data_IF_153150058486
#
_entry.id   IF_153150058486
#
_cell.length_a   1.000
_cell.length_b   1.000
_cell.length_c   1.000
_cell.angle_alpha   90.00
_cell.angle_beta   90.00
_cell.angle_gamma   90.00
#
_symmetry.space_group_name_H-M   'P 1'
#
loop_
_entity.id
_entity.type
_entity.pdbx_description
1 polymer ?
#
# COMPACT_ATOMS: atom_id res chain seq x y z
N UNK A 1 -33.39 2.48 0.32
CA UNK A 1 -31.85 3.22 0.25
C UNK A 1 -30.71 2.54 0.47
N UNK A 2 -30.62 1.88 -0.71
CA UNK A 2 -29.29 0.60 -0.87
C UNK A 2 -27.83 1.48 -0.96
N UNK A 3 -26.55 1.63 -0.47
CA UNK A 3 -25.73 1.93 -1.41
C UNK A 3 -25.33 1.93 -2.66
N UNK A 4 -25.19 2.38 -3.65
CA UNK A 4 -24.96 2.09 -4.96
C UNK A 4 -23.90 1.38 -5.15
N UNK A 5 -23.63 0.50 -5.73
CA UNK A 5 -22.52 -0.86 -5.75
C UNK A 5 -21.40 -0.27 -6.31
N UNK A 6 -20.28 -0.20 -5.91
CA UNK A 6 -18.90 0.30 -6.16
C UNK A 6 -19.15 -0.65 -7.62
N UNK A 7 -18.94 0.47 -8.81
CA UNK A 7 -18.41 -0.09 -10.35
C UNK A 7 -16.80 -1.07 -10.03
N UNK A 8 -16.75 -2.11 -10.91
CA UNK A 8 -15.98 -2.66 -10.85
C UNK A 8 -14.78 -1.80 -11.48
N UNK A 9 -13.10 -1.92 -11.19
CA UNK A 9 -12.05 -1.15 -11.39
C UNK A 9 -11.78 -1.63 -13.08
N UNK A 10 -11.95 -0.57 -13.73
CA UNK A 10 -11.43 -1.28 -15.41
C UNK A 10 -10.38 -1.92 -15.65
N UNK A 11 -9.65 -2.46 -16.09
CA UNK A 11 -8.58 -3.44 -16.71
C UNK A 11 -7.72 -1.92 -16.98
N UNK A 12 -6.48 -1.94 -16.34
CA UNK A 12 -5.35 -0.71 -17.38
C UNK A 12 -4.62 -1.19 -17.66
N UNK A 13 -5.21 -0.84 -19.32
CA UNK A 13 -4.50 -1.23 -20.89
C UNK A 13 -3.33 0.27 -20.39
N UNK A 14 -1.89 -0.91 -20.52
CA UNK A 14 -1.06 0.17 -21.29
C UNK A 14 -1.01 1.13 -22.50
N UNK A 15 -0.90 2.59 -22.45
CA UNK A 15 -0.78 3.47 -23.50
C UNK A 15 0.00 2.81 -24.40
N UNK A 16 -0.47 2.41 -25.63
CA UNK A 16 0.43 2.45 -27.04
C UNK A 16 1.47 3.51 -26.91
N UNK A 17 2.22 2.76 -27.04
CA UNK A 17 3.88 3.33 -27.46
C UNK A 17 3.61 4.68 -28.53
N UNK A 18 4.21 5.67 -28.03
CA UNK A 18 4.55 6.66 -28.71
C UNK A 18 5.42 7.17 -28.84
N UNK A 19 6.34 7.12 -29.79
CA UNK A 19 7.58 7.28 -30.37
C UNK A 19 7.86 8.84 -30.69
N UNK A 20 8.67 9.67 -29.95
CA UNK A 20 9.07 10.75 -30.19
C UNK A 20 8.88 11.70 -29.17
N UNK A 21 9.53 12.73 -28.41
CA UNK A 21 8.82 13.79 -27.85
C UNK A 21 8.42 13.37 -26.78
N UNK A 22 8.98 12.97 -25.08
CA UNK A 22 9.16 13.54 -24.42
C UNK A 22 9.32 11.90 -22.84
N UNK A 23 10.07 12.13 -22.51
CA UNK A 23 10.47 11.62 -21.61
C UNK A 23 9.70 12.08 -20.22
N UNK A 24 8.64 12.19 -20.57
CA UNK A 24 7.45 11.86 -19.20
C UNK A 24 7.97 10.45 -18.27
N UNK A 25 8.91 10.36 -17.91
CA UNK A 25 10.08 9.06 -17.47
C UNK A 25 8.76 8.66 -16.48
N UNK A 26 9.41 7.07 -16.55
CA UNK A 26 7.95 6.17 -15.29
C UNK A 26 8.06 7.16 -13.63
N UNK A 27 8.72 7.88 -13.49
CA UNK A 27 8.31 8.97 -12.72
C UNK A 27 7.42 9.74 -12.23
N UNK A 28 7.06 10.02 -13.71
CA UNK A 28 5.75 11.29 -13.61
C UNK A 28 4.71 10.21 -13.32
N UNK A 29 4.72 9.26 -13.68
CA UNK A 29 3.40 8.14 -14.35
C UNK A 29 3.30 7.89 -12.44
N UNK A 30 4.27 7.72 -12.00
CA UNK A 30 4.73 6.86 -10.32
C UNK A 30 3.69 7.99 -9.73
N UNK A 31 4.39 9.25 -9.66
CA UNK A 31 3.80 10.79 -9.19
C UNK A 31 2.32 10.32 -9.07
N UNK A 32 1.60 10.30 -10.54
CA UNK A 32 0.48 10.78 -10.40
C UNK A 32 -0.56 9.37 -9.75
N UNK A 33 0.36 8.27 -9.95
CA UNK A 33 -0.57 6.86 -9.17
C UNK A 33 -0.61 7.03 -7.42
N UNK A 34 0.56 7.72 -7.22
CA UNK A 34 0.68 7.81 -5.92
C UNK A 34 -0.12 8.98 -5.01
N UNK A 35 -0.30 10.20 -6.11
CA UNK A 35 -1.29 11.14 -5.65
C UNK A 35 -2.64 11.18 -5.54
N UNK A 36 -3.41 9.89 -6.73
CA UNK A 36 -4.33 8.98 -6.98
C UNK A 36 -4.62 8.44 -5.67
N UNK A 37 -3.56 7.46 -5.55
CA UNK A 37 -3.87 6.34 -4.05
C UNK A 37 -4.38 7.51 -3.13
N UNK A 38 -3.41 8.38 -3.13
CA UNK A 38 -3.75 8.84 -1.17
C UNK A 38 -4.91 9.91 -1.33
N UNK A 39 -5.42 10.70 -2.70
CA UNK A 39 -6.72 10.93 -2.79
C UNK A 39 -8.08 10.00 -2.11
N UNK A 40 -7.66 8.94 -2.89
CA UNK A 40 -8.35 7.32 -2.83
C UNK A 40 -8.40 6.92 -0.79
N UNK A 41 -7.33 7.42 -0.42
CA UNK A 41 -7.27 6.78 1.07
C UNK A 41 -7.87 7.67 1.91
N UNK A 42 -7.46 9.19 1.48
CA UNK A 42 -8.47 10.54 2.17
C UNK A 42 -9.87 10.46 2.22
N UNK A 43 -10.00 10.12 0.69
CA UNK A 43 -11.61 10.13 0.83
C UNK A 43 -12.20 9.08 1.60
N UNK A 44 -11.84 7.80 1.31
CA UNK A 44 -11.81 7.02 2.36
C UNK A 44 -12.29 6.94 4.06
N UNK A 45 -10.71 7.82 4.18
CA UNK A 45 -10.80 8.29 5.71
C UNK A 45 -11.90 9.44 5.94
N UNK A 46 -12.19 9.95 5.27
CA UNK A 46 -13.33 11.59 5.53
C UNK A 46 -14.86 10.28 5.18
N UNK A 47 -14.73 9.03 4.70
CA UNK A 47 -15.96 8.89 5.35
C UNK A 47 -16.19 7.34 6.32
N UNK A 48 -14.66 7.16 6.40
CA UNK A 48 -14.61 6.46 7.79
C UNK A 48 -15.17 7.41 8.92
N UNK A 49 -14.75 8.77 9.36
CA UNK A 49 -15.11 9.98 9.97
C UNK A 49 -16.61 9.72 10.13
N UNK A 50 -16.97 10.05 8.88
CA UNK A 50 -18.90 10.29 8.64
C UNK A 50 -19.60 8.93 9.00
N UNK A 51 -18.63 7.68 9.04
CA UNK A 51 -19.61 6.61 9.86
C UNK A 51 -19.63 6.59 11.15
N UNK A 52 -18.27 7.52 11.79
CA UNK A 52 -17.97 7.38 13.13
C UNK A 52 -19.35 8.22 13.50
N UNK A 53 -19.46 9.42 13.45
CA UNK A 53 -20.62 10.56 13.67
C UNK A 53 -21.96 9.93 13.53
N UNK A 54 -22.24 9.26 12.69
CA UNK A 54 -23.76 8.27 12.55
C UNK A 54 -23.83 6.91 13.03
N UNK A 55 -22.75 6.76 13.56
CA UNK A 55 -22.77 5.60 14.85
C UNK A 55 -22.88 6.13 16.46
N UNK A 56 -22.15 7.58 16.73
CA UNK A 56 -22.39 8.12 18.07
C UNK A 56 -23.78 8.60 18.23
N UNK A 57 -24.14 9.14 16.54
CA UNK A 57 -25.69 9.75 16.72
C UNK A 57 -26.75 8.78 16.97
N UNK A 58 -26.16 7.32 16.78
CA UNK A 58 -27.36 5.98 16.70
C UNK A 58 -27.00 5.41 18.24
N UNK A 59 -26.08 5.42 18.92
CA UNK A 59 -25.71 5.28 19.97
C UNK A 59 -26.55 6.07 21.32
N UNK A 60 -26.90 7.28 20.97
CA UNK A 60 -27.25 8.23 21.42
C UNK A 60 -28.69 7.86 21.53
N UNK A 61 -29.11 7.91 20.21
CA UNK A 61 -30.97 7.51 20.36
C UNK A 61 -31.19 6.47 20.91
N UNK A 62 -30.16 5.50 20.05
CA UNK A 62 -30.87 3.76 20.87
C UNK A 62 -30.73 3.83 22.35
N UNK A 63 -29.74 5.13 23.34
CA UNK A 63 -29.71 4.85 24.52
C UNK A 63 -31.10 5.01 25.45
N UNK A 64 -31.58 6.88 24.41
CA UNK A 64 -32.83 7.54 24.79
C UNK A 64 -33.82 6.01 24.48
N UNK A 65 -33.64 5.45 23.56
CA UNK A 65 -35.15 4.67 23.38
C UNK A 65 -35.40 3.52 24.44
N UNK A 66 -33.64 3.06 25.17
CA UNK A 66 -33.76 2.01 26.17
C UNK A 66 -34.52 2.76 27.59
N UNK A 67 -33.87 3.84 27.81
CA UNK A 67 -34.52 4.74 28.74
C UNK A 67 -35.96 4.63 28.59
N UNK A 68 -36.38 5.20 27.44
CA UNK A 68 -38.18 5.65 27.28
C UNK A 68 -39.08 4.44 27.34
N UNK A 69 -38.15 3.17 26.44
CA UNK A 69 -38.96 1.78 27.09
C UNK A 69 -39.09 1.39 28.74
N UNK A 70 -38.03 1.49 29.70
CA UNK A 70 -37.93 1.59 31.08
C UNK A 70 -39.01 2.45 31.58
N UNK A 71 -39.03 3.37 31.52
CA UNK A 71 -40.10 4.36 31.77
C UNK A 71 -41.55 4.06 31.78
N UNK A 72 -41.50 3.81 30.26
CA UNK A 72 -43.06 2.89 29.86
C UNK A 72 -43.09 1.81 30.62
N UNK A 73 -42.52 0.56 30.76
CA UNK A 73 -42.06 -0.38 31.66
C UNK A 73 -42.67 -0.08 33.25
N UNK A 74 -42.51 1.09 33.80
CA UNK A 74 -42.98 1.39 34.77
C UNK A 74 -43.83 1.58 34.97
N UNK A 75 -44.70 2.92 34.02
CA UNK A 75 -45.84 3.46 33.74
C UNK A 75 -46.73 2.02 33.52
N UNK A 76 -46.43 1.33 32.80
CA UNK A 76 -47.44 0.10 32.78
C UNK A 76 -47.56 -1.21 34.04
N UNK A 77 -46.86 -1.19 34.79
CA UNK A 77 -46.32 -1.62 36.15
C UNK A 77 -47.62 -0.99 36.86
N UNK A 78 -47.29 0.44 37.04
CA UNK A 78 -48.36 1.49 37.65
C UNK A 78 -49.94 1.42 37.51
N UNK A 79 -50.33 0.96 35.94
CA UNK A 79 -51.70 0.84 35.48
C UNK A 79 -51.94 -0.80 35.87
N UNK A 80 -50.87 -1.56 35.90
CA UNK A 80 -51.23 -3.14 36.36
C UNK A 80 -52.11 -3.03 37.67
N UNK A 81 -51.62 -1.95 38.40
CA UNK A 81 -51.51 -1.88 40.10
C UNK A 81 -52.81 -1.58 40.28
N UNK A 82 -53.76 -0.27 39.80
CA UNK A 82 -54.44 0.39 39.48
C UNK A 82 -55.22 -0.46 39.13
N UNK A 83 -55.44 -1.03 38.05
CA UNK A 83 -56.37 -2.54 37.39
C UNK A 83 -56.44 -3.44 38.32
N UNK A 84 -55.82 -3.60 38.67
CA UNK A 84 -56.18 -4.94 40.16
C UNK A 84 -56.48 -4.31 41.56
N UNK A 85 -56.50 -3.31 41.86
CA UNK A 85 -57.21 -2.43 42.64
C UNK A 85 -58.87 -2.16 42.40
N UNK A 86 -58.75 -1.53 40.94
CA UNK A 86 -60.21 -1.51 40.44
C UNK A 86 -60.59 -3.06 40.25
N UNK A 87 -60.62 -4.03 39.95
CA UNK A 87 -60.88 -5.80 39.48
C UNK A 87 -61.26 -5.95 41.74
N UNK A 88 -60.29 -5.66 42.60
CA UNK A 88 -60.65 -5.66 43.68
C UNK A 88 -62.14 -4.96 44.15
N UNK A 89 -62.36 -3.61 43.74
CA UNK A 89 -63.01 -1.99 44.14
C UNK A 89 -64.35 -3.21 43.47
N UNK A 90 -64.18 -3.59 42.23
CA UNK A 90 -65.73 -4.44 41.51
C UNK A 90 -66.33 -5.17 42.53
N UNK A 91 -65.82 -6.57 42.81
CA UNK A 91 -65.90 -7.72 43.25
C UNK A 91 -66.33 -7.17 44.55
N UNK A 92 -66.40 -6.31 45.46
CA UNK A 92 -66.35 -6.04 46.79
C UNK A 92 -67.62 -4.91 46.33
N UNK A 93 -68.14 -4.24 45.44
CA UNK A 93 -69.32 -4.05 44.87
C UNK A 93 -70.38 -4.43 44.10
N UNK A 94 -69.84 -6.13 43.70
CA UNK A 94 -70.53 -7.34 42.81
C UNK A 94 -71.41 -7.82 44.15
N UNK A 95 -70.48 -8.20 45.89
CA UNK A 95 -70.84 -8.44 47.14
C UNK A 95 -71.57 -7.57 47.41
N UNK A 96 -71.52 -6.41 47.78
CA UNK A 96 -72.60 -5.24 48.04
C UNK A 96 -74.06 -5.46 47.28
N UNK A 97 -74.10 -5.61 46.27
CA UNK A 97 -74.88 -5.46 45.60
C UNK A 97 -75.83 -6.58 45.67
N UNK A 98 -75.48 -8.01 45.50
CA UNK A 98 -76.08 -9.23 45.83
C UNK A 98 -76.56 -9.06 46.97
N UNK A 99 -76.11 -8.73 48.34
CA UNK A 99 -76.42 -8.50 49.46
C UNK A 99 -78.12 -7.69 49.62
N UNK A 100 -77.96 -6.77 48.83
CA UNK A 100 -78.68 -5.55 49.02
C UNK A 100 -80.24 -6.35 47.84
N UNK A 101 -79.95 -7.30 47.43
CA UNK A 101 -80.99 -7.82 46.87
C UNK A 101 -81.82 -7.48 45.65
N UNK A 102 -83.05 -7.45 45.42
CA UNK A 102 -83.91 -6.93 44.23
C UNK A 102 -82.99 -5.13 43.40
N UNK A 103 -83.00 -4.56 45.01
CA UNK A 103 -82.43 -3.01 44.81
C UNK A 103 -81.28 -3.04 43.36
N UNK A 104 -80.27 -4.27 44.22
CA UNK A 104 -79.19 -4.36 43.85
C UNK A 104 -78.62 -4.86 42.51
N UNK A 105 -79.88 -5.38 41.94
CA UNK A 105 -79.46 -6.15 40.39
C UNK A 105 -79.12 -5.39 39.53
N UNK A 106 -79.17 -3.83 39.45
CA UNK A 106 -78.43 -2.96 38.65
C UNK A 106 -77.16 -2.99 38.75
N UNK A 107 -77.16 -2.57 40.14
CA UNK A 107 -75.51 -2.53 40.50
C UNK A 107 -74.37 -3.65 40.47
N UNK A 108 -75.16 -4.98 40.71
CA UNK A 108 -74.32 -6.01 40.45
C UNK A 108 -73.93 -6.20 39.04
N UNK A 109 -74.54 -5.87 38.21
CA UNK A 109 -74.35 -5.80 36.59
C UNK A 109 -73.50 -5.04 36.39
N UNK A 110 -73.37 -3.33 37.01
CA UNK A 110 -71.98 -2.59 36.56
C UNK A 110 -70.91 -3.31 36.94
N UNK A 111 -70.85 -3.58 38.31
CA UNK A 111 -69.60 -4.60 39.32
C UNK A 111 -69.34 -5.32 38.32
N UNK A 112 -70.00 -6.39 37.95
CA UNK A 112 -69.56 -7.63 37.11
C UNK A 112 -68.61 -7.36 35.83
N UNK A 113 -69.64 -6.00 34.93
CA UNK A 113 -68.86 -5.50 33.76
C UNK A 113 -67.48 -4.91 34.20
N UNK A 114 -67.30 -4.08 35.01
CA UNK A 114 -66.31 -3.35 35.84
C UNK A 114 -65.19 -4.34 36.03
N UNK A 115 -65.41 -5.60 36.55
CA UNK A 115 -64.68 -6.88 37.02
C UNK A 115 -64.11 -7.03 35.60
N UNK A 116 -64.65 -7.42 34.70
CA UNK A 116 -64.17 -8.01 33.26
C UNK A 116 -63.33 -7.20 32.55
N UNK A 117 -63.42 -5.62 32.28
CA UNK A 117 -63.00 -4.95 32.29
C UNK A 117 -61.50 -4.92 32.86
N UNK A 118 -61.70 -4.58 33.86
CA UNK A 118 -60.37 -4.92 34.45
C UNK A 118 -59.25 -5.94 34.50
N UNK A 119 -60.19 -7.35 34.35
CA UNK A 119 -59.47 -8.43 33.82
C UNK A 119 -58.41 -8.36 32.40
N UNK A 120 -59.25 -7.67 31.14
CA UNK A 120 -59.28 -7.68 30.15
C UNK A 120 -57.62 -6.72 30.32
N UNK A 121 -57.72 -5.81 31.27
CA UNK A 121 -57.15 -4.57 31.35
C UNK A 121 -55.42 -4.84 31.46
N UNK A 122 -55.64 -6.14 32.51
CA UNK A 122 -54.74 -6.53 33.58
C UNK A 122 -53.96 -7.71 32.27
N UNK A 123 -54.78 -8.60 31.25
CA UNK A 123 -53.93 -8.94 30.26
C UNK A 123 -53.23 -8.00 29.72
N UNK A 124 -53.83 -6.91 29.26
CA UNK A 124 -53.34 -6.27 27.91
C UNK A 124 -51.71 -5.51 28.80
N UNK A 125 -51.90 -5.22 29.96
CA UNK A 125 -50.53 -4.80 30.70
C UNK A 125 -49.21 -5.65 30.91
N UNK A 126 -49.75 -6.71 31.38
CA UNK A 126 -48.92 -7.93 31.12
C UNK A 126 -48.27 -8.25 29.63
N UNK A 127 -49.30 -7.55 28.44
CA UNK A 127 -48.51 -7.93 27.10
C UNK A 127 -47.58 -6.75 26.99
N UNK A 128 -48.26 -5.72 26.84
CA UNK A 128 -47.15 -4.64 27.26
C UNK A 128 -45.95 -4.40 27.49
N UNK A 129 -46.09 -4.97 28.98
CA UNK A 129 -44.80 -5.26 29.51
C UNK A 129 -43.75 -6.14 28.99
N UNK A 130 -44.35 -7.23 27.91
CA UNK A 130 -43.22 -8.09 27.22
C UNK A 130 -43.05 -7.57 26.22
N UNK A 131 -43.41 -6.45 26.11
CA UNK A 131 -42.71 -5.89 24.33
C UNK A 131 -41.93 -4.83 24.75
N UNK A 132 -42.26 -4.02 26.04
CA UNK A 132 -41.45 -3.24 26.63
C UNK A 132 -40.04 -4.20 27.08
N UNK A 133 -39.99 -5.12 27.28
CA UNK A 133 -38.66 -5.81 27.97
C UNK A 133 -38.05 -6.24 26.20
N UNK A 134 -39.13 -6.78 25.36
CA UNK A 134 -38.33 -7.13 24.21
C UNK A 134 -37.42 -6.37 23.73
N UNK A 135 -38.70 -4.98 23.56
CA UNK A 135 -37.31 -3.54 23.33
C UNK A 135 -36.24 -3.13 24.05
N UNK A 136 -36.12 -3.70 25.38
CA UNK A 136 -35.07 -3.32 26.34
C UNK A 136 -34.23 -4.43 25.74
N UNK A 137 -34.36 -5.63 25.46
CA UNK A 137 -33.19 -6.42 24.66
C UNK A 137 -32.64 -6.45 23.32
N UNK A 138 -33.69 -6.07 22.57
CA UNK A 138 -33.12 -5.09 21.86
C UNK A 138 -32.29 -4.00 21.46
N UNK A 139 -32.71 -3.24 22.52
CA UNK A 139 -31.67 -1.62 22.85
C UNK A 139 -30.17 -2.93 23.19
N UNK A 140 -30.17 -3.24 24.19
CA UNK A 140 -29.11 -4.45 24.62
C UNK A 140 -27.79 -4.75 23.38
N UNK A 141 -28.84 -5.51 22.25
CA UNK A 141 -28.06 -6.01 21.54
C UNK A 141 -27.22 -4.69 20.54
N UNK A 142 -28.20 -4.04 20.40
CA UNK A 142 -27.72 -2.71 19.44
C UNK A 142 -26.96 -2.35 19.96
N UNK A 143 -26.82 -1.95 21.01
CA UNK A 143 -25.41 -1.06 22.31
C UNK A 143 -24.53 -1.66 21.54
N UNK A 144 -24.54 -3.43 21.98
CA UNK A 144 -22.90 -4.68 21.83
C UNK A 144 -22.45 -4.09 20.71
N UNK A 145 -23.62 -4.24 19.48
CA UNK A 145 -22.90 -4.16 17.70
C UNK A 145 -22.61 -2.55 17.93
N UNK A 146 -23.03 -1.51 18.44
CA UNK A 146 -22.52 -0.17 17.97
C UNK A 146 -20.71 -0.51 18.54
N UNK A 147 -20.30 -0.92 20.26
CA UNK A 147 -19.51 -1.06 20.27
C UNK A 147 -18.50 -1.57 19.56
N UNK A 148 -18.72 -2.92 18.82
CA UNK A 148 -17.96 -3.41 17.97
C UNK A 148 -17.82 -2.29 16.60
N UNK A 149 -19.11 -2.00 16.26
CA UNK A 149 -18.60 -0.72 14.97
C UNK A 149 -17.64 0.28 15.10
N UNK A 150 -17.61 0.89 16.59
CA UNK A 150 -16.95 1.51 17.08
C UNK A 150 -15.21 1.33 17.05
N UNK A 151 -15.19 -0.16 17.55
CA UNK A 151 -13.67 -0.51 16.84
C UNK A 151 -13.18 -0.52 16.37
N UNK A 152 -14.08 -1.38 14.93
CA UNK A 152 -13.82 -1.00 13.96
C UNK A 152 -13.74 -0.22 12.94
N UNK A 153 -14.02 0.73 13.65
CA UNK A 153 -13.99 2.40 12.76
C UNK A 153 -12.53 2.79 13.55
N UNK A 154 -12.37 2.75 14.50
CA UNK A 154 -10.81 2.85 15.46
C UNK A 154 -9.99 1.97 14.48
N UNK A 155 -9.73 0.99 13.95
CA UNK A 155 -9.18 0.20 13.39
C UNK A 155 -9.08 1.06 11.88
N UNK A 156 -10.44 0.89 11.04
CA UNK A 156 -10.35 2.06 9.67
C UNK A 156 -9.56 3.24 9.67
N UNK A 157 -9.33 3.87 10.99
CA UNK A 157 -8.90 5.23 10.98
C UNK A 157 -7.09 4.99 11.35
N UNK A 158 -6.77 4.19 12.00
CA UNK A 158 -5.68 3.40 12.22
C UNK A 158 -4.68 2.96 11.40
N UNK A 159 -5.49 2.17 9.98
CA UNK A 159 -4.76 1.52 8.69
C UNK A 159 -5.33 2.88 7.97
N UNK A 160 -5.94 3.99 7.41
CA UNK A 160 -5.93 4.90 6.88
C UNK A 160 -4.32 5.66 7.01
N UNK A 161 -4.63 6.07 8.24
CA UNK A 161 -3.35 7.15 8.91
C UNK A 161 -1.81 6.47 8.22
N UNK A 162 -1.76 4.92 8.65
CA UNK A 162 -0.32 4.19 8.15
C UNK A 162 -0.47 4.16 6.57
N UNK A 163 -1.22 3.99 5.88
CA UNK A 163 -1.42 4.36 4.50
C UNK A 163 -1.07 5.27 3.79
N UNK A 164 -1.60 6.70 4.78
CA UNK A 164 -1.60 7.81 4.07
C UNK A 164 0.69 8.18 4.47
N UNK A 165 1.04 7.56 5.45
CA UNK A 165 1.86 8.20 6.20
C UNK A 165 3.14 7.00 4.77
N UNK A 166 2.57 5.65 4.74
CA UNK A 166 3.43 4.94 3.37
C UNK A 166 3.37 5.57 2.03
N UNK A 167 2.20 6.39 1.74
CA UNK A 167 2.39 6.84 0.67
C UNK A 167 3.39 8.41 0.30
N UNK A 168 3.46 8.23 1.58
CA UNK A 168 4.36 9.55 1.42
C UNK A 168 5.75 9.56 1.28
N UNK A 169 6.10 7.96 2.18
CA UNK A 169 7.34 7.66 1.85
C UNK A 169 7.61 7.49 0.64
N UNK A 170 6.47 6.46 -0.18
CA UNK A 170 6.61 6.18 -1.72
C UNK A 170 6.90 7.40 -2.55
N UNK A 171 6.07 8.83 -2.08
CA UNK A 171 6.41 9.94 -2.58
C UNK A 171 7.92 10.43 -2.99
N UNK A 172 8.46 10.30 -2.09
CA UNK A 172 9.95 10.89 -0.96
C UNK A 172 10.93 9.44 -2.46
N UNK A 173 10.73 8.74 -2.08
CA UNK A 173 11.44 7.37 -2.50
C UNK A 173 10.90 7.43 -4.35
N UNK A 174 9.93 7.71 -5.06
CA UNK A 174 10.07 8.13 -6.30
C UNK A 174 10.79 9.68 -6.79
N UNK A 175 10.96 10.27 -5.72
CA UNK A 175 11.82 11.98 -6.47
C UNK A 175 12.99 11.53 -5.89
N UNK A 176 13.45 11.01 -5.34
CA UNK A 176 14.86 10.37 -5.01
C UNK A 176 15.30 9.03 -5.97
N UNK A 177 14.95 8.60 -6.53
CA UNK A 177 15.23 7.12 -7.58
C UNK A 177 15.66 7.86 -8.70
N UNK A 178 15.33 8.70 -9.44
CA UNK A 178 16.03 9.51 -10.90
C UNK A 178 17.34 10.08 -10.83
N UNK A 179 16.83 10.24 -9.05
CA UNK A 179 18.59 11.55 -9.17
C UNK A 179 20.05 10.34 -8.77
N UNK A 180 19.80 9.50 -7.72
CA UNK A 180 20.48 8.15 -7.56
C UNK A 180 21.08 7.77 -9.16
N UNK A 181 19.63 7.38 -10.20
CA UNK A 181 19.87 6.86 -11.48
C UNK A 181 20.88 7.63 -12.18
N UNK A 182 20.80 8.90 -12.06
CA UNK A 182 21.80 9.56 -12.63
C UNK A 182 22.75 10.19 -12.79
N UNK A 183 23.02 9.71 -11.18
CA UNK A 183 24.57 9.92 -10.48
C UNK A 183 25.24 8.50 -11.09
N UNK A 184 24.55 6.98 -10.84
CA UNK A 184 24.80 5.95 -11.39
C UNK A 184 25.55 6.01 -13.18
N UNK A 185 24.86 6.89 -13.44
CA UNK A 185 25.00 7.32 -15.18
C UNK A 185 25.48 7.62 -14.90
N UNK A 186 26.33 8.96 -14.93
CA UNK A 186 27.44 10.20 -14.16
C UNK A 186 28.80 9.46 -14.00
N UNK A 187 28.23 8.65 -13.00
CA UNK A 187 29.74 7.86 -12.59
C UNK A 187 30.15 6.66 -13.83
N UNK A 188 29.32 5.85 -14.20
CA UNK A 188 29.48 4.86 -15.88
C UNK A 188 30.47 5.58 -16.48
N UNK A 189 29.80 7.27 -17.10
CA UNK A 189 30.39 8.24 -17.86
C UNK A 189 31.95 8.38 -17.51
N UNK A 190 32.50 8.61 -16.25
CA UNK A 190 33.50 9.07 -15.49
C UNK A 190 34.54 7.84 -15.46
N UNK A 191 34.14 6.49 -15.70
CA UNK A 191 34.53 5.51 -15.99
C UNK A 191 34.84 5.25 -17.22
N UNK A 192 34.35 5.07 -18.36
CA UNK A 192 34.91 5.24 -19.63
C UNK A 192 35.55 6.01 -20.26
N UNK A 193 35.76 7.39 -19.68
CA UNK A 193 36.66 8.11 -20.08
C UNK A 193 38.48 7.80 -20.53
N UNK A 194 38.89 7.22 -19.13
CA UNK A 194 39.80 6.54 -19.23
C UNK A 194 40.42 5.67 -19.62
N UNK A 195 39.17 4.51 -19.96
CA UNK A 195 39.23 3.45 -20.83
C UNK A 195 39.81 4.00 -22.79
N UNK A 196 38.79 5.54 -22.89
CA UNK A 196 39.24 5.66 -24.11
C UNK A 196 40.01 6.20 -24.18
N UNK A 197 40.71 7.36 -23.45
CA UNK A 197 41.85 7.80 -23.48
C UNK A 197 43.34 6.69 -23.36
N UNK A 198 43.31 5.87 -22.65
CA UNK A 198 44.09 4.56 -22.76
C UNK A 198 44.15 3.74 -24.52
N UNK A 199 42.95 3.63 -25.09
CA UNK A 199 42.71 2.99 -26.00
C UNK A 199 43.54 4.13 -27.27
N UNK A 200 43.05 5.23 -27.17
CA UNK A 200 44.03 6.09 -28.34
C UNK A 200 45.40 6.04 -27.63
N UNK A 201 45.92 6.07 -26.49
CA UNK A 201 47.10 5.97 -26.08
C UNK A 201 47.97 4.78 -27.14
N UNK A 202 47.44 3.37 -26.51
CA UNK A 202 48.03 2.21 -27.24
C UNK A 202 47.96 2.21 -29.15
N UNK A 203 46.46 2.78 -29.39
CA UNK A 203 46.90 3.30 -30.96
C UNK A 203 48.25 4.08 -30.83
N UNK A 204 48.74 5.20 -31.06
CA UNK A 204 49.54 6.12 -30.44
C UNK A 204 51.19 5.38 -30.71
N UNK A 205 51.06 4.39 -29.41
CA UNK A 205 51.90 3.42 -29.48
C UNK A 205 52.60 2.55 -30.38
N UNK A 206 50.99 1.85 -31.10
CA UNK A 206 51.30 0.67 -32.20
C UNK A 206 51.83 1.37 -33.20
N UNK A 207 51.56 2.81 -33.64
CA UNK A 207 51.98 3.80 -34.78
C UNK A 207 53.75 3.89 -34.18
N UNK A 208 53.92 4.42 -33.31
CA UNK A 208 55.82 4.46 -32.66
C UNK A 208 56.07 3.14 -33.40
N UNK A 209 55.63 2.09 -32.35
CA UNK A 209 56.04 0.55 -32.45
C UNK A 209 56.49 0.62 -34.30
N UNK A 210 55.42 0.67 -35.39
CA UNK A 210 55.20 0.03 -36.27
C UNK A 210 56.21 1.41 -36.92
N UNK A 211 56.72 2.60 -37.00
CA UNK A 211 57.96 3.46 -37.40
C UNK A 211 59.29 3.16 -36.78
N UNK A 212 59.49 2.49 -35.61
CA UNK A 212 60.60 2.14 -34.92
C UNK A 212 61.11 0.39 -36.10
N UNK A 213 60.24 -0.53 -36.12
CA UNK A 213 60.19 -1.14 -36.89
C UNK A 213 60.69 -1.19 -38.46
N UNK A 214 59.98 -0.57 -38.95
CA UNK A 214 60.44 0.66 -40.61
C UNK A 214 62.05 0.87 -40.37
N UNK A 215 62.03 1.63 -39.54
CA UNK A 215 63.31 2.04 -38.88
C UNK A 215 64.72 1.21 -38.82
N UNK A 216 64.46 0.28 -38.21
CA UNK A 216 65.54 -1.40 -38.12
C UNK A 216 65.82 -1.73 -39.13
N UNK A 217 64.18 -1.97 -39.62
CA UNK A 217 64.56 -2.57 -41.42
C UNK A 217 65.23 -1.83 -42.23
N UNK A 218 65.35 -0.25 -42.16
CA UNK A 218 66.06 0.21 -43.19
C UNK A 218 67.72 0.27 -42.49
N UNK A 219 68.06 0.06 -41.40
CA UNK A 219 69.21 -0.18 -40.78
C UNK A 219 69.61 -1.35 -41.05
N UNK A 220 69.01 -2.46 -40.96
CA UNK A 220 69.74 -3.70 -41.83
C UNK A 220 69.79 -3.87 -43.12
N UNK A 221 68.94 -3.53 -43.54
CA UNK A 221 69.14 -2.82 -45.15
C UNK A 221 70.21 -2.27 -45.80
N UNK A 222 70.64 -1.15 -44.72
CA UNK A 222 72.14 -0.36 -44.57
C UNK A 222 73.35 -1.31 -44.26
N UNK A 223 73.24 -1.78 -43.42
CA UNK A 223 74.18 -2.84 -42.89
C UNK A 223 74.58 -4.16 -43.82
N UNK A 224 73.64 -4.76 -44.48
CA UNK A 224 73.91 -5.87 -45.51
C UNK A 224 74.78 -4.97 -46.73
N UNK A 225 74.21 -3.81 -46.97
CA UNK A 225 74.80 -2.67 -48.13
C UNK A 225 76.54 -2.80 -47.83
N UNK A 226 76.20 -2.33 -47.00
CA UNK A 226 78.32 -1.95 -46.45
C UNK A 226 78.75 -2.94 -46.33
N UNK A 227 78.35 -4.62 -46.19
CA UNK A 227 78.73 -5.50 -45.77
C UNK A 227 79.05 -6.75 -47.44
N UNK A 228 78.10 -5.98 -48.57
CA UNK A 228 78.49 -6.57 -49.51
C UNK A 228 79.31 -5.73 -50.35
N UNK A 229 79.71 -4.49 -50.20
CA UNK A 229 80.77 -3.26 -50.62
C UNK A 229 82.19 -3.89 -50.25
N UNK A 230 82.00 -4.17 -48.33
CA UNK A 230 83.35 -4.82 -48.05
C UNK A 230 83.34 -5.86 -48.98
N UNK A 231 83.00 -6.88 -49.20
CA UNK A 231 83.55 -7.98 -49.83
C UNK A 231 83.86 -8.07 -51.22
N UNK A 232 83.06 -6.77 -52.05
CA UNK A 232 83.86 -6.79 -53.28
C UNK A 232 85.26 -6.06 -53.12
N UNK A 233 85.48 -5.06 -52.20
CA UNK A 233 86.48 -4.32 -52.03
C UNK A 233 87.02 -5.40 -52.03
N UNK A 234 87.05 -6.59 -50.96
CA UNK A 234 88.32 -7.79 -50.48
C UNK A 234 88.44 -8.18 -51.63
N UNK A 235 87.51 -8.46 -52.98
CA UNK A 235 87.80 -9.06 -54.03
C UNK A 235 88.62 -8.79 -54.76
N UNK A 236 88.83 -7.49 -54.36
CA UNK A 236 89.33 -6.83 -55.76
C UNK A 236 90.76 -6.15 -54.84
N UNK A 237 91.32 -6.16 -53.39
CA UNK A 237 92.35 -6.17 -53.06
C UNK A 237 93.08 -7.60 -53.22
N UNK A 238 92.34 -8.53 -53.81
CA UNK A 238 93.06 -10.00 -53.46
C UNK A 238 94.09 -9.70 -54.81
N UNK A 239 93.54 -9.30 -55.92
CA UNK A 239 94.06 -9.76 -57.27
C UNK A 239 95.51 -8.48 -56.94
N UNK A 240 96.15 -7.34 -55.99
CA UNK A 240 97.00 -7.21 -56.23
C UNK A 240 98.13 -7.11 -54.98
N UNK A 241 99.05 -8.12 -54.86
CA UNK A 241 100.28 -8.30 -54.44
C UNK A 241 101.19 -9.32 -54.62
N UNK A 242 102.57 -8.86 -55.22
CA UNK A 242 103.62 -9.83 -55.53
C UNK A 242 104.18 -11.02 -55.43
N UNK A 243 104.67 -11.75 -56.34
CA UNK A 243 105.62 -12.79 -56.31
C UNK A 243 107.15 -12.69 -55.47
N UNK A 244 107.29 -13.90 -54.67
CA UNK A 244 108.65 -14.34 -54.16
C UNK A 244 108.87 -14.43 -53.17
N UNK A 245 109.30 -15.99 -52.68
CA UNK A 245 110.11 -15.82 -51.34
C UNK A 245 109.93 -17.19 -50.40
N UNK A 246 109.40 -18.22 -50.25
CA UNK A 246 109.74 -19.53 -49.88
C UNK A 246 110.87 -19.76 -50.02
N UNK A 247 112.31 -20.43 -48.66
CA UNK A 247 111.11 -21.86 -47.87
C UNK A 247 111.69 -21.83 -46.70
N UNK A 248 110.58 -22.74 -46.10
CA UNK A 248 111.22 -24.08 -45.23
C UNK A 248 111.39 -23.67 -43.97
N UNK A 249 110.48 -24.73 -43.40
CA UNK A 249 110.77 -25.97 -41.91
C UNK A 249 111.37 -25.03 -40.45
N UNK A 250 110.96 -25.71 -39.72
CA UNK A 250 110.69 -27.05 -38.91
C UNK A 250 110.59 -26.70 -38.04
N UNK A 251 108.90 -27.39 -37.43
CA UNK A 251 108.94 -28.73 -36.72
C UNK A 251 107.66 -28.78 -35.56
N UNK A 252 107.44 -29.95 -35.80
CA UNK A 252 106.42 -30.41 -34.06
C UNK A 252 105.92 -30.21 -33.05
N UNK A 253 104.43 -30.35 -33.64
CA UNK A 253 103.76 -31.09 -32.32
C UNK A 253 104.24 -31.90 -31.50
N UNK A 254 103.83 -32.47 -30.57
CA UNK A 254 103.13 -32.81 -29.69
C UNK A 254 102.48 -32.14 -28.04
N UNK A 255 101.92 -31.68 -27.18
CA UNK A 255 100.66 -32.93 -27.34
C UNK A 255 99.46 -32.11 -26.49
#
# INVERSE_FOLDING_TARGET
PAPAGAAPAAPLTPPAGDSGAGRIGGAGVLAELVQRCRKSVRDAAGGIDAIREQVEESEYRITRLGESARQFGDLVLTIQDITEQARVLSLNASIQAAAAGEPGRGDSAVAEEMKKLSEQALRACRQITGIAGSIEKDVGVATTSMEAAGQEIEAGVSASDLAIRDMEKIDRMSREYPESISAIEGGARSDIRPIEAAVEMLDSFRHSYRELDDALSRIIGMLDGIRSDAARLGRHAGSSGPRGGEPSRDSTLPS
#
